data_IF_593868555636
#
_entry.id   IF_593868555636
#
_cell.length_a   1.000
_cell.length_b   1.000
_cell.length_c   1.000
_cell.angle_alpha   90.00
_cell.angle_beta   90.00
_cell.angle_gamma   90.00
#
_symmetry.space_group_name_H-M   'P 1'
#
loop_
_entity.id
_entity.type
_entity.pdbx_description
1 polymer ?
#
# COMPACT_ATOMS: atom_id res chain seq x y z
N UNK A 1 -3.40 21.52 -37.33
CA UNK A 1 -1.74 22.47 -36.81
C UNK A 1 -1.95 21.23 -35.30
N UNK A 2 -1.32 20.13 -35.19
CA UNK A 2 -1.61 19.46 -33.79
C UNK A 2 -0.52 20.56 -32.38
N UNK A 3 -1.45 20.68 -31.28
CA UNK A 3 -1.35 21.62 -30.24
C UNK A 3 0.10 20.47 -30.08
N UNK A 4 0.95 21.82 -29.30
CA UNK A 4 2.02 20.91 -28.56
C UNK A 4 1.63 20.90 -27.29
N UNK A 5 1.30 19.80 -26.86
CA UNK A 5 1.69 18.81 -25.99
C UNK A 5 2.85 19.36 -24.80
N UNK A 6 3.29 20.28 -24.18
CA UNK A 6 3.97 20.40 -23.05
C UNK A 6 4.05 19.21 -22.34
N UNK A 7 4.69 17.98 -22.73
CA UNK A 7 4.72 17.14 -21.91
C UNK A 7 6.08 17.91 -20.44
N UNK A 8 5.36 17.73 -19.10
CA UNK A 8 6.10 18.16 -18.44
C UNK A 8 7.40 17.24 -18.05
N UNK A 9 8.65 16.99 -18.62
CA UNK A 9 9.60 16.22 -17.80
C UNK A 9 10.08 16.36 -16.43
N UNK A 10 10.25 14.99 -15.65
CA UNK A 10 9.85 15.11 -14.36
C UNK A 10 11.28 14.07 -14.08
N UNK A 11 12.31 14.52 -13.53
CA UNK A 11 13.56 13.52 -12.90
C UNK A 11 12.90 12.49 -11.90
N UNK A 12 13.17 11.32 -11.94
CA UNK A 12 12.54 10.45 -11.12
C UNK A 12 14.00 9.37 -10.89
N UNK A 13 14.27 9.38 -8.99
CA UNK A 13 15.13 8.91 -9.04
C UNK A 13 15.26 7.34 -8.06
N UNK A 14 15.38 6.28 -8.37
CA UNK A 14 15.42 5.06 -8.24
C UNK A 14 16.59 4.49 -7.66
N UNK A 15 16.43 3.48 -6.39
CA UNK A 15 17.56 2.49 -6.34
C UNK A 15 17.96 1.77 -7.48
N UNK A 16 19.28 1.19 -7.69
CA UNK A 16 19.76 0.45 -8.97
C UNK A 16 18.76 -0.43 -9.06
N UNK A 17 18.74 -1.58 -8.14
CA UNK A 17 17.91 -2.66 -8.29
C UNK A 17 16.67 -2.75 -8.62
N UNK A 18 15.62 -1.75 -8.14
CA UNK A 18 14.63 -0.79 -8.83
C UNK A 18 14.62 -0.69 -10.47
N UNK A 19 15.55 0.08 -11.12
CA UNK A 19 15.81 0.72 -12.14
C UNK A 19 16.04 -0.78 -13.56
N UNK A 20 16.43 -1.87 -12.86
CA UNK A 20 17.11 -3.16 -13.05
C UNK A 20 15.80 -3.41 -13.53
N UNK A 21 15.17 -3.98 -12.63
CA UNK A 21 13.91 -4.37 -12.36
C UNK A 21 12.81 -3.62 -13.44
N UNK A 22 12.48 -2.67 -13.58
CA UNK A 22 11.97 -1.80 -14.29
C UNK A 22 12.39 -2.10 -15.92
N UNK A 23 13.61 -1.81 -15.86
CA UNK A 23 14.07 -2.13 -17.49
C UNK A 23 13.62 -3.58 -17.86
N UNK A 24 13.93 -4.84 -17.08
CA UNK A 24 13.58 -6.14 -17.51
C UNK A 24 11.82 -6.12 -18.01
N UNK A 25 11.31 -5.65 -16.77
CA UNK A 25 9.45 -5.59 -17.10
C UNK A 25 9.25 -4.50 -18.35
N UNK A 26 9.82 -3.78 -18.93
CA UNK A 26 9.66 -2.48 -20.10
C UNK A 26 9.95 -3.45 -20.88
N UNK A 27 11.02 -4.27 -21.01
CA UNK A 27 11.91 -5.06 -22.16
C UNK A 27 11.45 -5.83 -22.35
N UNK A 28 10.56 -6.86 -21.68
CA UNK A 28 9.84 -8.15 -21.78
C UNK A 28 8.70 -7.65 -22.39
N UNK A 29 8.12 -6.42 -22.50
CA UNK A 29 6.52 -5.91 -22.69
C UNK A 29 6.90 -5.66 -24.29
N UNK A 30 7.81 -5.03 -24.38
CA UNK A 30 8.44 -4.31 -25.80
C UNK A 30 8.11 -2.92 -25.69
N UNK A 31 7.82 -2.11 -24.10
CA UNK A 31 7.33 -0.68 -24.24
C UNK A 31 8.62 0.02 -23.76
N UNK A 32 8.31 1.30 -24.02
CA UNK A 32 9.28 2.21 -23.71
C UNK A 32 9.28 2.38 -22.13
N UNK A 33 10.30 2.38 -21.56
CA UNK A 33 11.04 2.01 -19.91
C UNK A 33 9.66 3.57 -19.41
N UNK A 34 9.38 5.08 -19.93
CA UNK A 34 8.54 5.56 -19.59
C UNK A 34 6.91 5.82 -19.62
N UNK A 35 6.84 5.45 -21.09
CA UNK A 35 5.67 4.70 -21.44
C UNK A 35 5.15 2.75 -19.72
N UNK A 36 6.04 2.40 -19.56
CA UNK A 36 5.72 1.41 -18.89
C UNK A 36 5.89 2.04 -17.52
N UNK A 37 6.04 2.95 -16.91
CA UNK A 37 6.53 3.71 -15.83
C UNK A 37 4.54 4.47 -15.92
N UNK A 38 4.67 4.88 -16.53
CA UNK A 38 3.39 5.88 -16.86
C UNK A 38 1.85 4.99 -16.81
N UNK A 39 2.02 4.09 -17.37
CA UNK A 39 1.33 3.02 -17.47
C UNK A 39 0.64 2.27 -15.68
N UNK A 40 1.80 2.13 -15.16
CA UNK A 40 2.27 1.45 -13.75
C UNK A 40 1.24 2.34 -12.78
N UNK A 41 1.78 3.68 -12.63
CA UNK A 41 1.45 4.56 -11.91
C UNK A 41 -0.29 5.21 -12.34
N UNK A 42 -0.63 5.03 -14.05
CA UNK A 42 -2.00 5.69 -13.97
C UNK A 42 -3.28 4.25 -13.61
N UNK A 43 -2.35 2.86 -13.39
CA UNK A 43 -3.25 1.83 -12.99
C UNK A 43 -3.42 1.90 -11.28
N UNK A 44 -2.61 2.67 -10.49
CA UNK A 44 -2.32 2.87 -9.07
C UNK A 44 -3.28 4.17 -8.70
N UNK A 45 -3.45 4.89 -9.94
CA UNK A 45 -3.97 6.57 -9.89
C UNK A 45 -5.66 6.61 -9.93
N UNK A 46 -5.78 5.30 -11.16
CA UNK A 46 -7.32 5.22 -11.38
C UNK A 46 -7.84 4.71 -9.75
N UNK A 47 -8.78 6.01 -9.32
CA UNK A 47 -9.61 5.76 -8.21
C UNK A 47 -10.80 4.54 -8.83
N UNK A 48 -10.74 3.31 -8.04
CA UNK A 48 -10.75 2.13 -8.68
C UNK A 48 -12.68 2.52 -8.70
N UNK A 49 -13.10 2.12 -9.91
CA UNK A 49 -13.88 1.86 -10.21
C UNK A 49 -14.50 0.87 -10.02
N UNK A 50 -14.83 0.65 -8.87
CA UNK A 50 -15.07 -0.96 -8.64
C UNK A 50 -15.62 -1.81 -9.48
N UNK A 51 -14.93 -2.82 -10.16
CA UNK A 51 -16.05 -3.47 -10.90
C UNK A 51 -15.92 -5.04 -9.86
N UNK A 52 -16.98 -4.86 -9.07
CA UNK A 52 -18.00 -6.04 -8.77
C UNK A 52 -16.97 -7.13 -7.67
N UNK A 53 -16.80 -6.07 -5.90
CA UNK A 53 -16.77 -7.63 -4.85
C UNK A 53 -16.77 -8.50 -5.03
N UNK A 54 -16.33 -9.62 -5.48
CA UNK A 54 -16.39 -11.24 -5.37
C UNK A 54 -15.90 -11.37 -4.03
N UNK A 55 -16.43 -11.14 -2.80
CA UNK A 55 -16.04 -11.62 -1.50
C UNK A 55 -15.65 -12.93 -1.47
N UNK A 56 -14.33 -13.74 -2.05
CA UNK A 56 -14.02 -14.37 -1.51
C UNK A 56 -13.22 -14.11 0.03
N UNK A 57 -13.93 -13.86 1.20
CA UNK A 57 -13.08 -14.10 2.32
C UNK A 57 -12.21 -14.96 2.33
N UNK A 58 -11.37 -14.99 1.75
CA UNK A 58 -10.34 -16.44 2.42
C UNK A 58 -10.75 -16.63 3.42
N UNK A 59 -10.56 -17.12 4.44
CA UNK A 59 -10.18 -17.31 6.09
C UNK A 59 -9.05 -17.38 6.05
N UNK A 60 -8.79 -15.25 6.57
CA UNK A 60 -6.71 -15.60 7.31
C UNK A 60 -6.67 -15.97 8.59
N UNK A 61 -6.82 -17.47 8.23
CA UNK A 61 -6.46 -18.13 9.99
C UNK A 61 -5.63 -18.01 10.48
N UNK A 62 -5.00 -17.38 11.16
CA UNK A 62 -4.05 -16.89 12.19
C UNK A 62 -3.35 -17.84 12.22
N UNK A 63 -1.93 -18.31 12.36
CA UNK A 63 -1.56 -19.26 13.25
C UNK A 63 -1.52 -19.33 14.59
N UNK A 64 -2.19 -20.11 15.72
CA UNK A 64 -2.80 -19.90 17.00
C UNK A 64 -1.24 -19.09 17.88
N UNK A 65 -0.09 -19.90 17.37
CA UNK A 65 1.09 -19.21 17.99
C UNK A 65 1.16 -17.45 17.78
N UNK A 66 0.82 -17.22 16.49
CA UNK A 66 1.09 -15.55 16.19
C UNK A 66 -0.51 -15.26 16.69
N UNK A 67 -1.35 -15.15 17.44
CA UNK A 67 -2.49 -14.76 17.56
C UNK A 67 -1.82 -15.12 19.43
N UNK A 68 -1.52 -15.93 19.90
CA UNK A 68 -0.95 -15.97 21.50
C UNK A 68 0.06 -14.59 21.56
N UNK A 69 0.82 -14.58 20.62
CA UNK A 69 1.88 -13.57 20.26
C UNK A 69 1.34 -12.60 20.24
N UNK A 70 0.58 -11.85 19.75
CA UNK A 70 -0.37 -10.54 19.00
C UNK A 70 -1.08 -10.11 20.57
N UNK A 71 -2.08 -10.98 21.21
CA UNK A 71 -2.29 -11.15 22.23
C UNK A 71 -1.60 -10.79 23.74
N UNK A 72 -0.72 -10.98 23.57
CA UNK A 72 0.81 -10.77 24.39
C UNK A 72 1.34 -9.29 24.79
N UNK A 73 1.31 -9.29 23.08
CA UNK A 73 1.72 -7.55 22.85
C UNK A 73 0.87 -6.37 23.51
N UNK A 74 -0.26 -7.05 23.39
CA UNK A 74 -1.51 -6.06 23.34
C UNK A 74 -1.89 -5.93 25.02
N UNK A 75 -2.03 -6.81 25.45
CA UNK A 75 -2.36 -7.16 27.10
C UNK A 75 -1.94 -5.92 27.86
N UNK A 76 -0.53 -5.59 27.75
CA UNK A 76 0.09 -4.72 28.16
C UNK A 76 -0.03 -3.54 28.06
N UNK A 77 -0.41 -3.18 26.61
CA UNK A 77 -1.33 -1.73 26.11
C UNK A 77 -2.59 -1.26 26.77
N UNK A 78 -3.72 -2.21 26.48
CA UNK A 78 -4.42 -2.26 26.94
C UNK A 78 -4.83 -2.12 28.35
N UNK A 79 -3.82 -2.35 29.10
CA UNK A 79 -3.59 -2.25 30.87
C UNK A 79 -3.54 -0.90 31.05
N UNK A 80 -2.12 -0.52 29.96
CA UNK A 80 -2.00 1.29 29.80
C UNK A 80 -2.58 2.42 29.72
N UNK A 81 -3.70 1.48 29.02
CA UNK A 81 -4.15 2.83 28.14
C UNK A 81 -5.52 2.85 29.17
N UNK A 82 -5.93 1.58 29.94
CA UNK A 82 -7.18 1.61 30.90
C UNK A 82 -6.83 2.58 32.21
N UNK A 83 -5.43 2.27 32.32
CA UNK A 83 -5.18 3.23 33.63
C UNK A 83 -4.98 4.70 33.32
N UNK A 84 -4.34 5.03 31.80
CA UNK A 84 -4.35 6.44 31.47
C UNK A 84 -5.92 6.87 31.02
N UNK A 85 -6.53 5.88 30.66
CA UNK A 85 -8.46 6.68 31.46
C UNK A 85 -8.59 7.09 32.53
N UNK A 86 -8.56 6.23 33.28
CA UNK A 86 -8.65 6.22 34.51
C UNK A 86 -7.92 7.32 35.55
N UNK A 87 -7.20 7.57 34.57
CA UNK A 87 -6.08 9.01 35.65
C UNK A 87 -6.95 10.31 34.64
N UNK A 88 -6.94 9.92 33.66
CA UNK A 88 -7.73 11.17 32.82
C UNK A 88 -9.14 11.36 33.13
N UNK A 89 -9.28 10.68 34.24
CA UNK A 89 -10.78 10.96 34.67
C UNK A 89 -11.84 10.76 33.67
N UNK A 90 -11.41 9.92 32.27
CA UNK A 90 -13.25 9.43 31.59
C UNK A 90 -13.37 8.02 32.14
N UNK A 91 -13.73 8.54 33.50
CA UNK A 91 -14.57 7.51 34.41
C UNK A 91 -16.04 7.51 33.20
N UNK A 92 -16.19 6.96 32.73
CA UNK A 92 -17.72 6.90 32.25
C UNK A 92 -18.98 7.40 32.74
N UNK A 93 -19.40 8.87 32.38
CA UNK A 93 -20.50 8.99 32.14
C UNK A 93 -21.63 8.23 31.13
#
# INVERSE_FOLDING_TARGET
>A
MATPHRTKQVNLRFPLPLLSQIKSQADAKQQAIADWILAVVSREFTPEATPESSAETSQFTLHPDLLAYVESCLNPLQSQIAELRTQLGESKA
#
